data_IF_982233041720
#
_entry.id   IF_982233041720
#
_cell.length_a   1.000
_cell.length_b   1.000
_cell.length_c   1.000
_cell.angle_alpha   90.00
_cell.angle_beta   90.00
_cell.angle_gamma   90.00
#
_symmetry.space_group_name_H-M   'P 1'
#
loop_
_entity.id
_entity.type
_entity.pdbx_description
1 polymer ?
#
# COMPACT_ATOMS: atom_id res chain seq x y z
N UNK A 1 -5.73 -8.36 -20.17
CA UNK A 1 -7.18 -8.87 -19.84
C UNK A 1 -7.06 -9.46 -18.14
N UNK A 2 -7.73 -8.30 -17.35
CA UNK A 2 -7.91 -8.76 -16.25
C UNK A 2 -9.17 -9.35 -15.95
N UNK A 3 -8.20 -10.96 -14.96
CA UNK A 3 -9.29 -11.66 -14.50
C UNK A 3 -9.59 -11.92 -13.15
N UNK A 4 -10.57 -11.51 -12.75
CA UNK A 4 -11.59 -11.95 -11.14
C UNK A 4 -12.06 -13.30 -11.27
N UNK A 5 -10.91 -13.94 -10.36
CA UNK A 5 -11.66 -15.30 -9.56
C UNK A 5 -12.53 -14.51 -8.79
N UNK A 6 -13.99 -15.04 -8.55
CA UNK A 6 -14.65 -14.54 -7.06
C UNK A 6 -14.35 -15.56 -6.46
N UNK A 7 -13.67 -15.70 -4.99
CA UNK A 7 -13.35 -16.73 -4.55
C UNK A 7 -13.99 -16.31 -2.95
N UNK A 8 -15.30 -16.85 -2.20
CA UNK A 8 -15.94 -16.11 -1.13
C UNK A 8 -15.25 -15.75 -0.60
N UNK A 9 -15.67 -14.39 -0.25
CA UNK A 9 -14.86 -13.16 0.86
C UNK A 9 -13.97 -12.48 0.95
N UNK A 10 -13.28 -12.65 -0.43
CA UNK A 10 -12.27 -11.53 -1.14
C UNK A 10 -12.02 -11.70 -2.55
N UNK A 11 -11.63 -10.38 -3.03
CA UNK A 11 -11.12 -10.07 -4.04
C UNK A 11 -9.44 -9.73 -4.12
N UNK A 12 -8.88 -10.66 -4.46
CA UNK A 12 -7.53 -10.52 -5.13
C UNK A 12 -7.17 -10.21 -6.61
N UNK A 13 -7.19 -8.82 -6.49
CA UNK A 13 -6.60 -8.69 -7.92
C UNK A 13 -5.58 -8.33 -7.75
N UNK A 14 -4.58 -8.91 -9.26
CA UNK A 14 -3.45 -9.45 -9.53
C UNK A 14 -3.02 -8.56 -10.71
N UNK A 15 -2.34 -7.13 -10.55
CA UNK A 15 -2.15 -6.59 -11.44
C UNK A 15 -0.68 -6.97 -11.87
N UNK A 16 -0.30 -7.02 -13.04
CA UNK A 16 1.21 -7.22 -13.72
C UNK A 16 1.45 -5.54 -14.21
N UNK A 17 2.60 -4.75 -13.66
CA UNK A 17 3.17 -3.64 -14.09
C UNK A 17 4.38 -3.68 -13.83
N UNK A 18 5.07 -3.63 -15.32
CA UNK A 18 6.64 -3.48 -15.45
C UNK A 18 7.38 -4.81 -14.61
N UNK A 19 7.06 -6.14 -14.49
CA UNK A 19 7.57 -6.60 -13.51
C UNK A 19 7.18 -6.93 -12.51
N UNK A 20 6.23 -6.23 -11.99
CA UNK A 20 6.02 -6.24 -10.17
C UNK A 20 4.46 -6.58 -10.27
N UNK A 21 4.21 -7.66 -9.61
CA UNK A 21 2.85 -8.25 -9.10
C UNK A 21 2.24 -7.37 -8.30
N UNK A 22 0.97 -6.58 -8.51
CA UNK A 22 0.48 -5.59 -7.65
C UNK A 22 -1.10 -7.00 -7.23
N UNK A 23 -0.36 -6.89 -5.93
CA UNK A 23 -2.00 -7.87 -5.16
C UNK A 23 -2.83 -6.72 -4.54
N UNK A 24 -3.97 -6.48 -4.59
CA UNK A 24 -4.66 -5.62 -3.86
C UNK A 24 -5.79 -6.42 -2.74
N UNK A 25 -5.94 -5.82 -1.51
CA UNK A 25 -6.87 -6.51 -0.65
C UNK A 25 -7.73 -5.30 -0.32
N UNK A 26 -9.06 -5.67 -0.32
CA UNK A 26 -10.22 -5.10 0.42
C UNK A 26 -10.20 -5.55 2.04
N UNK A 27 -9.41 -4.48 2.45
CA UNK A 27 -10.11 -4.82 4.44
C UNK A 27 -11.14 -3.95 4.95
N UNK A 28 -12.17 -4.88 4.31
CA UNK A 28 -13.53 -4.51 4.60
C UNK A 28 -14.14 -5.86 5.96
N UNK A 29 -14.39 -4.80 6.80
CA UNK A 29 -15.36 -5.20 7.95
C UNK A 29 -15.86 -6.61 8.93
N UNK A 30 -14.82 -7.56 7.90
CA UNK A 30 -14.95 -9.12 9.04
C UNK A 30 -13.28 -9.21 9.76
N UNK A 31 -13.28 -8.86 11.28
CA UNK A 31 -12.29 -9.24 12.05
C UNK A 31 -12.23 -10.56 11.51
N UNK A 32 -12.58 -11.60 10.78
CA UNK A 32 -12.29 -13.02 10.77
C UNK A 32 -10.73 -12.84 9.14
N UNK A 33 -10.48 -12.18 8.71
CA UNK A 33 -9.72 -11.78 7.81
C UNK A 33 -8.40 -11.44 8.22
N UNK A 34 -8.02 -10.76 9.65
CA UNK A 34 -7.05 -10.30 9.61
C UNK A 34 -5.75 -11.10 9.81
N UNK A 35 -6.08 -12.83 10.37
CA UNK A 35 -5.52 -14.06 11.06
C UNK A 35 -4.93 -14.38 9.29
N UNK A 36 -5.72 -13.79 8.11
CA UNK A 36 -5.26 -14.46 7.12
C UNK A 36 -4.00 -13.22 6.66
N UNK A 37 -4.17 -12.50 6.94
CA UNK A 37 -3.44 -11.55 6.29
C UNK A 37 -1.92 -11.93 6.16
N UNK A 38 -1.25 -12.50 7.62
CA UNK A 38 0.01 -13.29 7.46
C UNK A 38 0.77 -14.14 6.35
N UNK A 39 -0.50 -15.04 6.24
CA UNK A 39 -0.55 -15.44 4.53
C UNK A 39 -0.08 -15.05 3.65
N UNK A 40 -0.58 -13.76 3.46
CA UNK A 40 -0.29 -12.92 2.38
C UNK A 40 0.97 -12.09 2.13
N UNK A 41 1.05 -11.11 3.23
CA UNK A 41 2.09 -10.77 3.19
C UNK A 41 3.65 -11.12 2.90
N UNK A 42 3.59 -12.32 3.09
CA UNK A 42 5.19 -13.35 2.19
C UNK A 42 5.59 -13.04 1.20
N UNK A 43 7.22 -12.49 1.28
CA UNK A 43 7.69 -11.79 0.07
C UNK A 43 7.26 -10.85 -0.74
N UNK A 44 6.23 -9.82 0.02
CA UNK A 44 5.96 -8.47 -0.19
C UNK A 44 7.11 -7.48 -0.33
N UNK A 45 7.09 -6.98 -1.74
CA UNK A 45 8.15 -5.78 -2.00
C UNK A 45 7.47 -4.20 -1.96
N UNK A 46 5.98 -4.43 -1.45
CA UNK A 46 5.39 -3.27 -2.00
C UNK A 46 3.89 -3.28 -1.24
N UNK A 47 3.65 -2.04 -0.14
CA UNK A 47 2.10 -2.39 0.42
C UNK A 47 1.61 -1.32 -0.07
N UNK A 48 0.33 -1.40 -1.33
CA UNK A 48 -0.65 -0.30 -1.00
C UNK A 48 -2.00 0.01 -0.22
N UNK A 49 -1.72 0.96 0.81
CA UNK A 49 -2.72 0.96 1.93
C UNK A 49 -3.78 2.65 1.34
N UNK A 50 -4.66 2.07 1.37
CA UNK A 50 -5.72 2.63 0.74
C UNK A 50 -6.53 3.70 1.48
N UNK A 51 -6.83 5.05 1.90
CA UNK A 51 -7.89 5.64 3.31
C UNK A 51 -8.45 6.18 2.06
N UNK A 52 -9.75 6.28 2.69
CA UNK A 52 -10.92 7.32 2.58
C UNK A 52 -10.35 8.44 2.86
N UNK A 53 -10.21 9.33 2.27
CA UNK A 53 -9.61 10.75 2.83
C UNK A 53 -10.71 11.90 2.55
N UNK A 54 -11.95 11.35 3.03
CA UNK A 54 -13.42 12.12 3.34
C UNK A 54 -13.86 11.68 4.58
N UNK A 55 -13.58 10.55 5.11
CA UNK A 55 -13.36 9.88 6.37
C UNK A 55 -12.81 9.85 7.33
N UNK A 56 -12.78 11.15 8.06
CA UNK A 56 -12.17 11.95 8.95
C UNK A 56 -12.31 10.92 10.21
N UNK A 57 -13.51 10.35 10.61
CA UNK A 57 -13.66 9.74 11.75
C UNK A 57 -12.87 8.18 11.75
N UNK A 58 -12.58 7.53 10.68
CA UNK A 58 -11.95 6.06 10.65
C UNK A 58 -10.65 5.87 10.32
N UNK A 59 -9.91 7.42 10.30
CA UNK A 59 -8.56 7.74 10.36
C UNK A 59 -8.07 7.11 11.12
N UNK A 60 -8.17 7.02 12.60
CA UNK A 60 -7.39 6.62 13.56
C UNK A 60 -7.63 4.96 13.79
N UNK A 61 -8.55 4.43 12.99
CA UNK A 61 -8.70 2.78 13.48
C UNK A 61 -7.42 2.56 11.85
N UNK A 62 -7.71 3.56 10.56
CA UNK A 62 -6.77 3.03 9.64
C UNK A 62 -5.12 2.77 10.19
N UNK A 63 -5.19 4.01 10.62
CA UNK A 63 -3.95 4.31 11.34
C UNK A 63 -3.22 2.70 12.28
N UNK A 64 -4.06 2.70 13.02
CA UNK A 64 -3.84 1.41 13.74
C UNK A 64 -3.88 0.20 12.91
N UNK A 65 -4.44 -0.45 12.07
CA UNK A 65 -4.69 -1.16 10.99
C UNK A 65 -2.66 -1.19 9.90
N UNK A 66 -3.02 -0.31 9.50
CA UNK A 66 -1.52 0.37 9.13
C UNK A 66 -0.27 -0.40 10.37
N UNK A 67 -0.15 0.41 10.57
CA UNK A 67 0.55 0.18 12.18
C UNK A 67 1.21 -1.50 12.80
N UNK A 68 -0.43 -2.40 12.64
CA UNK A 68 -0.13 -3.62 12.51
C UNK A 68 0.07 -4.19 11.63
N UNK A 69 0.10 -4.14 10.72
CA UNK A 69 0.37 -4.35 9.42
C UNK A 69 2.40 -4.32 9.00
N UNK A 70 2.55 -3.28 9.17
CA UNK A 70 3.79 -3.05 9.05
C UNK A 70 5.18 -3.77 10.68
N UNK A 71 4.17 -3.98 11.79
CA UNK A 71 4.86 -4.53 12.68
C UNK A 71 5.00 -6.25 12.45
N UNK A 72 4.83 -6.88 10.87
CA UNK A 72 4.83 -7.98 10.35
C UNK A 72 5.96 -8.05 10.13
N UNK A 73 7.50 -9.19 10.36
CA UNK A 73 8.48 -9.36 9.60
C UNK A 73 8.37 -9.33 8.07
N UNK A 74 7.60 -9.87 7.45
CA UNK A 74 7.51 -9.95 5.90
C UNK A 74 7.08 -8.55 5.39
N UNK A 75 6.81 -7.67 5.77
CA UNK A 75 6.96 -6.08 5.50
C UNK A 75 7.84 -5.38 5.86
N UNK A 76 8.72 -5.53 6.76
CA UNK A 76 10.06 -4.66 7.35
C UNK A 76 10.64 -3.93 6.18
N UNK A 77 11.11 -4.68 5.36
CA UNK A 77 11.73 -3.81 4.09
C UNK A 77 10.74 -3.23 2.81
N UNK A 78 9.55 -3.86 2.62
CA UNK A 78 8.17 -3.22 1.79
C UNK A 78 8.36 -1.73 1.70
N UNK A 79 7.98 -1.50 0.48
CA UNK A 79 7.78 0.08 0.45
C UNK A 79 6.30 0.39 0.38
N UNK A 80 5.87 1.40 1.08
CA UNK A 80 4.70 1.94 1.62
C UNK A 80 4.07 3.24 0.61
N UNK A 81 3.06 2.67 -0.22
CA UNK A 81 2.04 3.65 -1.04
C UNK A 81 0.71 3.54 -0.63
N UNK A 82 0.44 5.27 0.16
CA UNK A 82 -0.95 5.89 0.54
C UNK A 82 -1.23 6.34 -0.41
N UNK A 83 -2.80 6.00 -1.06
CA UNK A 83 -3.63 6.47 -1.87
C UNK A 83 -4.76 6.97 -0.61
N UNK A 84 -4.54 8.37 -1.12
CA UNK A 84 -5.56 9.39 -0.25
C UNK A 84 -6.88 9.45 -1.10
N UNK A 85 -7.31 8.24 -1.57
CA UNK A 85 -8.78 8.47 -2.18
C UNK A 85 -9.72 9.43 -1.52
N UNK A 86 -10.65 9.95 -2.85
CA UNK A 86 -12.11 10.76 -2.99
C UNK A 86 -11.46 12.07 -2.29
N UNK A 87 -10.10 11.82 -3.29
CA UNK A 87 -9.61 13.65 -2.81
C UNK A 87 -10.01 14.59 -3.68
N UNK A 88 -11.14 14.16 -4.72
CA UNK A 88 -11.92 15.28 -5.36
C UNK A 88 -13.53 15.73 -4.39
N UNK A 89 -13.50 15.18 -3.30
CA UNK A 89 -14.72 15.49 -2.23
C UNK A 89 -14.03 16.76 -1.25
N UNK A 90 -15.00 17.59 -0.80
CA UNK A 90 -14.79 19.26 0.05
C UNK A 90 -14.20 18.73 1.05
N UNK A 91 -14.60 17.71 1.75
CA UNK A 91 -13.91 17.61 3.25
C UNK A 91 -13.11 16.72 3.08
N UNK A 92 -12.10 16.26 2.17
CA UNK A 92 -11.03 15.35 1.86
C UNK A 92 -10.07 16.21 2.55
N UNK A 93 -9.48 15.03 3.06
CA UNK A 93 -8.09 14.97 4.15
C UNK A 93 -6.79 15.38 2.97
N UNK A 94 -5.70 16.28 2.93
CA UNK A 94 -5.06 16.61 2.54
C UNK A 94 -3.91 15.40 2.56
N UNK A 95 -2.89 15.04 1.69
CA UNK A 95 -1.72 14.53 1.96
C UNK A 95 -1.35 14.58 3.06
N UNK A 96 -1.06 15.95 3.60
CA UNK A 96 -0.43 16.29 4.53
C UNK A 96 -0.88 15.93 5.87
N UNK A 97 -2.27 16.17 6.11
CA UNK A 97 -2.81 16.11 6.98
C UNK A 97 -3.07 14.08 7.64
N UNK A 98 -3.28 13.62 6.31
CA UNK A 98 -3.03 12.08 6.36
C UNK A 98 -1.69 11.48 7.07
N UNK A 99 -0.91 11.89 6.34
CA UNK A 99 1.12 11.77 6.74
C UNK A 99 0.89 11.86 7.87
N UNK A 100 0.40 12.86 8.22
CA UNK A 100 0.40 13.20 10.53
C UNK A 100 -0.38 12.47 10.92
N UNK A 101 -1.77 12.05 10.32
CA UNK A 101 -2.67 11.40 11.24
C UNK A 101 -2.41 9.75 11.21
N UNK A 102 -1.42 9.33 10.34
CA UNK A 102 -1.29 8.14 10.21
C UNK A 102 0.08 7.42 10.77
N UNK A 103 0.83 8.85 11.44
CA UNK A 103 1.66 8.27 12.21
C UNK A 103 3.44 8.62 11.13
N UNK A 104 3.58 8.72 10.20
CA UNK A 104 4.42 8.33 9.18
C UNK A 104 5.60 8.70 9.93
N UNK A 105 6.00 9.92 10.56
CA UNK A 105 7.01 9.96 11.32
C UNK A 105 7.87 8.73 12.07
N UNK A 106 6.91 7.94 13.01
CA UNK A 106 7.29 6.76 13.41
C UNK A 106 7.54 5.52 13.05
N UNK A 107 7.26 5.68 11.04
CA UNK A 107 8.18 4.91 10.56
C UNK A 107 9.37 4.26 10.41
N UNK A 108 10.21 4.93 10.74
CA UNK A 108 11.58 5.32 10.42
C UNK A 108 11.97 5.41 9.45
N UNK A 109 13.17 4.65 8.85
CA UNK A 109 13.98 4.74 7.38
C UNK A 109 12.63 4.56 6.18
N UNK A 110 11.54 3.80 6.38
CA UNK A 110 10.53 2.79 5.55
C UNK A 110 10.31 4.20 4.36
N UNK A 111 10.79 3.15 3.60
CA UNK A 111 10.55 4.27 1.90
C UNK A 111 8.70 4.65 1.92
N UNK A 112 8.32 5.67 2.05
CA UNK A 112 6.92 5.75 2.33
C UNK A 112 6.41 6.96 1.02
N UNK A 113 5.34 6.96 0.13
CA UNK A 113 4.98 7.99 -0.49
C UNK A 113 3.31 7.86 -0.26
N UNK A 114 2.98 9.32 -0.42
CA UNK A 114 1.12 9.31 -0.30
C UNK A 114 0.99 10.26 -1.29
N UNK A 115 -0.08 9.87 -1.89
CA UNK A 115 -0.80 10.72 -2.85
C UNK A 115 -2.36 10.94 -3.08
N UNK A 116 -2.95 11.82 -3.31
CA UNK A 116 -3.98 12.33 -3.59
C UNK A 116 -4.61 11.19 -4.85
N UNK A 117 -5.88 10.93 -4.24
CA UNK A 117 -6.44 9.84 -5.54
C UNK A 117 -7.76 10.47 -5.69
N UNK A 118 -8.34 10.04 -7.08
CA UNK A 118 -9.71 9.82 -7.41
C UNK A 118 -9.89 8.68 -8.21
N UNK A 119 -10.55 7.38 -7.39
CA UNK A 119 -10.51 5.91 -8.34
C UNK A 119 -11.18 5.90 -8.93
N UNK A 120 -12.68 7.56 -8.94
CA UNK A 120 -13.25 7.56 -10.05
C UNK A 120 -13.00 7.82 -11.51
N UNK A 121 -11.65 8.71 -11.40
CA UNK A 121 -11.14 9.79 -12.42
C UNK A 121 -9.95 8.82 -12.67
N UNK A 122 -9.46 8.40 -11.86
CA UNK A 122 -7.76 7.62 -12.02
C UNK A 122 -7.11 8.56 -11.77
N UNK A 123 -7.73 9.78 -11.18
CA UNK A 123 -6.65 10.90 -11.06
C UNK A 123 -5.51 10.40 -10.06
N UNK A 124 -4.00 10.97 -10.20
CA UNK A 124 -2.69 10.05 -8.81
C UNK A 124 -2.35 8.74 -9.06
N UNK A 125 -3.58 7.54 -9.79
CA UNK A 125 -3.15 6.41 -9.52
C UNK A 125 -1.73 5.81 -9.89
N UNK A 126 -1.55 6.14 -11.28
CA UNK A 126 -0.62 6.38 -12.22
C UNK A 126 0.25 6.64 -11.73
N UNK A 127 0.44 8.13 -11.11
CA UNK A 127 1.82 9.22 -10.29
C UNK A 127 2.00 7.60 -8.90
N UNK A 128 1.21 7.07 -8.25
CA UNK A 128 1.44 6.13 -7.11
C UNK A 128 1.97 4.89 -7.49
N UNK A 129 1.62 4.17 -8.33
CA UNK A 129 2.19 2.73 -9.14
C UNK A 129 3.45 3.19 -9.57
N UNK A 130 3.57 4.24 -10.23
CA UNK A 130 4.90 4.45 -11.15
C UNK A 130 6.08 4.48 -9.68
N UNK A 131 5.63 5.70 -8.98
CA UNK A 131 6.73 5.29 -7.86
C UNK A 131 6.88 4.40 -7.27
N UNK A 132 5.56 3.26 -6.80
CA UNK A 132 6.12 2.17 -6.32
C UNK A 132 6.84 1.31 -6.77
N UNK A 133 6.95 1.04 -8.29
CA UNK A 133 7.24 0.01 -8.97
C UNK A 133 9.14 0.46 -9.50
N UNK A 134 9.00 2.13 -9.59
CA UNK A 134 10.95 2.51 -9.19
C UNK A 134 11.00 2.29 -8.28
N UNK A 135 10.62 2.19 -6.89
CA UNK A 135 11.25 2.21 -5.40
C UNK A 135 11.35 0.52 -5.63
N UNK A 136 10.59 -0.41 -5.94
CA UNK A 136 10.81 -2.00 -5.86
C UNK A 136 12.25 -2.61 -7.18
N UNK A 137 12.39 -1.66 -7.82
CA UNK A 137 12.79 -2.22 -8.54
C UNK A 137 14.37 -1.53 -8.25
N UNK A 138 15.25 -0.45 -7.89
CA UNK A 138 15.79 0.21 -7.38
C UNK A 138 16.04 -1.02 -6.24
N UNK A 139 15.47 -0.81 -5.57
CA UNK A 139 15.80 -2.35 -4.34
C UNK A 139 16.28 -3.46 -5.04
N UNK A 140 15.59 -4.05 -5.87
CA UNK A 140 16.25 -5.12 -6.45
C UNK A 140 17.48 -5.03 -6.47
N UNK A 141 17.64 -4.13 -7.73
CA UNK A 141 18.91 -3.86 -8.53
C UNK A 141 19.95 -3.61 -7.46
N UNK A 142 19.94 -3.05 -6.16
CA UNK A 142 21.04 -3.02 -5.39
C UNK A 142 21.03 -4.56 -3.96
N UNK A 143 20.20 -4.65 -4.20
CA UNK A 143 20.20 -6.06 -3.70
C UNK A 143 21.14 -7.17 -4.27
N UNK A 144 21.50 -7.25 -5.72
CA UNK A 144 21.83 -8.23 -6.94
C UNK A 144 22.88 -8.00 -7.08
N UNK A 145 23.46 -6.11 -6.59
CA UNK A 145 24.79 -5.59 -6.80
C UNK A 145 25.29 -6.08 -5.64
N UNK A 146 25.18 -5.95 -4.80
CA UNK A 146 25.84 -6.60 -3.11
C UNK A 146 25.83 -7.80 -3.18
N UNK A 147 25.65 -9.01 -3.31
CA UNK A 147 25.64 -10.24 -4.16
C UNK A 147 26.63 -10.44 -4.98
N UNK A 148 26.58 -10.15 -5.68
CA UNK A 148 27.74 -10.27 -6.92
C UNK A 148 29.38 -9.51 -6.18
N UNK A 149 29.31 -8.29 -5.34
CA UNK A 149 30.63 -7.72 -4.49
C UNK A 149 30.60 -8.47 -3.63
N UNK A 150 29.66 -9.23 -2.85
CA UNK A 150 30.54 -9.74 -2.07
C UNK A 150 30.70 -11.57 -2.38
N UNK A 151 30.66 -12.09 -3.67
CA UNK A 151 30.99 -13.34 -4.22
C UNK A 151 32.36 -13.30 -4.48
#
# INVERSE_FOLDING_TARGET
IVTTTPIAGFNVETLEYNNVMLRAWDAGDYDRTRPLWKHYLKNTQGLVFVVDSNDRNRIAEARNELHQMLHEDELRDASLLVFANKADLPSAMTSAEITDKLGFFSLGQRQCYITGTCAKSGEGLYEGFQWLCKNITQRRIFSEEQRVSNS
#
